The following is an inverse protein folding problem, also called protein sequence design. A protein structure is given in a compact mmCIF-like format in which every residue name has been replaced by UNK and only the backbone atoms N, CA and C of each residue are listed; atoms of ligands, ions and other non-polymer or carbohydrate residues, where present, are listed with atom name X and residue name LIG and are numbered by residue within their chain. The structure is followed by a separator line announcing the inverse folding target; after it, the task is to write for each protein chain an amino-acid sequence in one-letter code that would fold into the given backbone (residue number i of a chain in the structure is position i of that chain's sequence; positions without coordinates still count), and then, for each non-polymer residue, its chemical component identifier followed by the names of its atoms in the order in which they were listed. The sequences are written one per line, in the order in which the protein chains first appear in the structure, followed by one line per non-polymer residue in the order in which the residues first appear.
data_IF_850944511505
#
_entry.id   IF_850944511505
#
_cell.length_a   1.000
_cell.length_b   1.000
_cell.length_c   1.000
_cell.angle_alpha   90.00
_cell.angle_beta   90.00
_cell.angle_gamma   90.00
#
_symmetry.space_group_name_H-M   'P 1'
#
loop_
_entity.id
_entity.type
_entity.pdbx_description
1 polymer ?
#
# COMPACT_ATOMS: atom_id res chain seq x y z
N UNK A 1 15.00 29.32 46.91
CA UNK A 1 15.05 28.51 45.91
C UNK A 1 14.89 29.78 44.63
N UNK A 2 16.41 28.64 44.00
CA UNK A 2 16.79 29.63 42.89
C UNK A 2 16.13 29.55 41.66
N UNK A 3 15.97 30.83 41.11
CA UNK A 3 14.78 31.02 40.11
C UNK A 3 15.56 30.53 39.16
N UNK A 4 16.64 30.77 38.79
CA UNK A 4 17.42 29.72 37.98
C UNK A 4 16.37 28.15 37.29
N UNK A 5 16.31 27.42 38.60
CA UNK A 5 16.05 26.23 38.53
C UNK A 5 15.12 26.14 38.32
N UNK A 6 14.10 27.17 38.37
CA UNK A 6 12.88 26.98 37.87
C UNK A 6 12.25 26.79 36.10
N UNK A 7 13.74 27.80 35.16
CA UNK A 7 13.62 28.00 34.11
C UNK A 7 14.20 26.50 33.49
N UNK A 8 15.04 26.27 34.45
CA UNK A 8 15.82 25.05 34.26
C UNK A 8 14.85 23.87 33.90
N UNK A 9 14.06 23.59 34.93
CA UNK A 9 12.80 22.96 34.87
C UNK A 9 12.02 22.85 33.61
N UNK A 10 11.56 24.33 32.93
CA UNK A 10 10.91 24.43 32.21
C UNK A 10 10.79 23.98 30.66
N UNK A 11 12.55 24.35 30.40
CA UNK A 11 12.88 23.88 29.36
C UNK A 11 13.27 22.34 29.34
N UNK A 12 13.04 21.87 30.30
CA UNK A 12 13.23 20.18 30.32
C UNK A 12 11.75 19.87 29.80
N UNK A 13 11.00 19.92 30.92
CA UNK A 13 9.48 19.76 30.02
C UNK A 13 9.09 19.82 28.69
N UNK A 14 9.61 20.74 28.07
CA UNK A 14 9.23 21.58 26.84
C UNK A 14 9.21 20.29 25.85
N UNK A 15 10.34 19.51 26.03
CA UNK A 15 11.27 18.30 24.94
C UNK A 15 10.52 17.52 24.38
N UNK A 16 9.22 17.66 25.34
CA UNK A 16 8.86 15.95 25.12
C UNK A 16 7.48 15.55 24.17
N UNK A 17 7.66 16.65 23.18
CA UNK A 17 6.58 16.63 22.06
C UNK A 17 6.92 16.62 20.90
N UNK A 18 7.66 16.34 20.00
CA UNK A 18 8.18 16.09 18.96
C UNK A 18 7.58 14.57 18.09
N UNK A 19 6.90 14.86 17.93
CA UNK A 19 5.75 13.70 16.60
C UNK A 19 6.24 13.93 15.67
N UNK A 20 7.05 12.53 15.13
CA UNK A 20 7.84 12.49 13.78
C UNK A 20 6.73 12.59 12.80
N UNK A 21 6.45 13.15 11.56
CA UNK A 21 5.68 12.66 10.29
C UNK A 21 5.85 11.41 9.94
N UNK A 22 5.46 10.77 10.00
CA UNK A 22 4.85 9.02 10.10
C UNK A 22 4.84 9.31 7.81
N UNK A 23 5.44 9.70 7.20
CA UNK A 23 4.96 10.02 5.65
C UNK A 23 5.16 8.71 4.83
N UNK A 24 5.61 7.71 5.60
CA UNK A 24 5.85 6.19 4.49
C UNK A 24 6.48 5.15 5.50
N UNK A 25 5.20 4.72 6.30
CA UNK A 25 5.44 3.93 7.02
C UNK A 25 5.15 2.82 6.50
N UNK A 26 4.98 2.09 5.35
CA UNK A 26 4.41 1.33 4.25
C UNK A 26 6.02 0.63 3.62
N UNK A 27 6.73 1.45 4.05
CA UNK A 27 7.96 1.52 2.90
C UNK A 27 8.68 1.06 3.82
N UNK A 28 9.39 -0.09 3.89
CA UNK A 28 10.48 -0.42 4.42
C UNK A 28 12.05 -0.70 3.57
N UNK A 29 13.22 -0.58 4.43
CA UNK A 29 14.35 -0.60 3.52
C UNK A 29 15.26 -1.51 3.07
N UNK A 30 14.69 -2.76 3.70
CA UNK A 30 14.90 -4.14 3.46
C UNK A 30 14.27 -4.52 2.60
N UNK A 31 13.39 -3.94 2.05
CA UNK A 31 12.09 -4.48 0.78
C UNK A 31 12.27 -4.25 -0.62
N UNK A 32 11.92 -4.99 -1.26
CA UNK A 32 11.98 -4.99 -2.98
C UNK A 32 10.52 -4.68 -3.43
N UNK A 33 10.22 -3.77 -4.13
CA UNK A 33 9.15 -3.06 -4.47
C UNK A 33 9.13 -3.19 -5.85
N UNK A 34 7.79 -3.60 -6.65
CA UNK A 34 7.78 -3.88 -8.05
C UNK A 34 6.49 -3.14 -8.50
N UNK A 35 6.35 -2.14 -9.09
CA UNK A 35 5.43 -1.70 -9.66
C UNK A 35 4.01 -2.37 -10.60
N UNK A 36 2.97 -2.43 -10.37
CA UNK A 36 2.14 -3.13 -10.97
C UNK A 36 1.00 -1.45 -11.68
N UNK A 37 1.03 -1.27 -12.72
CA UNK A 37 -0.43 -0.43 -13.86
C UNK A 37 -1.19 -1.03 -14.09
N UNK A 38 -2.32 -0.49 -12.97
CA UNK A 38 -3.49 -0.62 -13.74
C UNK A 38 -4.10 0.26 -14.78
N UNK A 39 -4.49 -0.19 -15.54
CA UNK A 39 -5.46 1.23 -16.21
C UNK A 39 -6.61 0.95 -15.91
N UNK A 40 -7.39 -0.23 -16.14
CA UNK A 40 -8.71 -0.40 -16.07
C UNK A 40 -9.46 -1.35 -14.91
N UNK A 41 -10.03 -0.53 -14.14
CA UNK A 41 -10.87 -0.77 -13.13
C UNK A 41 -11.38 -2.38 -13.25
N UNK A 42 -11.23 -3.75 -12.30
CA UNK A 42 -11.71 -4.67 -11.90
C UNK A 42 -10.46 -5.77 -11.54
N UNK A 43 -10.71 -7.22 -11.98
CA UNK A 43 -10.20 -8.11 -10.99
C UNK A 43 -8.85 -8.08 -11.41
N UNK A 44 -7.74 -7.84 -10.93
CA UNK A 44 -5.99 -7.93 -11.86
C UNK A 44 -5.67 -9.24 -11.47
N UNK A 45 -5.28 -9.94 -12.22
CA UNK A 45 -4.95 -11.77 -12.01
C UNK A 45 -3.48 -11.20 -12.52
N UNK A 46 -2.21 -11.11 -11.53
CA UNK A 46 -0.87 -11.54 -11.52
C UNK A 46 -0.11 -13.26 -11.33
N UNK A 47 0.35 -13.60 -12.21
CA UNK A 47 0.74 -14.62 -11.93
C UNK A 47 2.17 -14.90 -12.32
N UNK A 48 2.51 -16.25 -11.66
CA UNK A 48 4.10 -16.61 -11.26
C UNK A 48 4.41 -16.37 -12.49
N UNK A 49 4.41 -16.53 -14.02
CA UNK A 49 4.93 -15.71 -15.04
C UNK A 49 5.29 -14.24 -15.35
N UNK A 50 4.44 -13.71 -15.02
CA UNK A 50 4.26 -12.27 -14.87
C UNK A 50 5.32 -11.81 -13.92
N UNK A 51 5.49 -12.45 -12.66
CA UNK A 51 6.23 -12.18 -11.64
C UNK A 51 7.72 -12.36 -12.28
N UNK A 52 8.07 -13.57 -12.83
CA UNK A 52 9.09 -14.37 -13.11
C UNK A 52 9.75 -13.37 -14.86
N UNK A 53 8.61 -12.68 -15.27
CA UNK A 53 9.17 -12.18 -16.42
C UNK A 53 9.26 -10.33 -16.17
N UNK A 54 8.95 -10.23 -14.97
CA UNK A 54 9.47 -8.89 -14.17
C UNK A 54 10.44 -8.83 -13.58
N UNK A 55 11.39 -10.05 -12.97
CA UNK A 55 12.89 -10.34 -12.52
C UNK A 55 12.82 -10.43 -11.29
N UNK A 56 11.18 -11.03 -10.62
CA UNK A 56 11.03 -10.95 -9.42
C UNK A 56 11.36 -12.56 -9.13
N UNK A 57 12.20 -12.30 -7.57
CA UNK A 57 13.09 -13.65 -7.59
C UNK A 57 11.95 -14.57 -6.73
N UNK A 58 11.08 -15.55 -7.02
CA UNK A 58 9.78 -15.80 -6.88
C UNK A 58 10.44 -17.05 -5.66
N UNK A 59 11.50 -17.75 -6.16
CA UNK A 59 12.14 -18.97 -4.96
C UNK A 59 12.39 -18.24 -3.30
N UNK A 60 12.13 -16.54 -3.18
CA UNK A 60 12.41 -16.14 -1.98
C UNK A 60 11.58 -15.88 -1.19
N UNK A 61 10.17 -16.65 -1.27
CA UNK A 61 9.20 -15.78 -0.51
C UNK A 61 8.43 -17.04 -0.42
N UNK A 62 7.72 -17.21 0.44
CA UNK A 62 6.47 -18.36 0.50
C UNK A 62 5.08 -17.28 -0.11
N UNK A 63 4.71 -18.35 -0.85
CA UNK A 63 2.96 -17.12 -1.43
C UNK A 63 2.16 -16.48 -0.07
N UNK A 64 2.08 -16.96 1.09
CA UNK A 64 1.45 -16.49 2.14
C UNK A 64 1.86 -15.14 2.77
N UNK A 65 3.11 -14.63 2.30
CA UNK A 65 3.75 -13.87 2.48
C UNK A 65 3.66 -12.22 1.44
N UNK A 66 3.32 -12.46 0.42
CA UNK A 66 2.53 -11.19 -0.59
C UNK A 66 2.04 -10.64 -0.11
N UNK A 67 2.28 -9.33 -0.40
CA UNK A 67 1.33 -8.02 0.08
C UNK A 67 1.24 -7.08 -1.57
N UNK A 68 0.09 -6.41 -1.33
CA UNK A 68 0.28 -5.31 -2.49
C UNK A 68 -0.36 -4.52 -1.87
N UNK A 69 0.02 -3.28 -2.01
CA UNK A 69 0.03 -1.97 -1.32
C UNK A 69 -0.93 -0.21 -2.95
N UNK A 70 -2.02 -0.13 -2.52
CA UNK A 70 -2.54 1.03 -2.77
C UNK A 70 -2.48 2.45 -2.60
N UNK A 71 -1.70 3.77 -2.78
CA UNK A 71 -1.87 4.55 -2.28
C UNK A 71 -1.01 4.56 -0.89
N UNK A 72 -0.32 3.72 -0.94
CA UNK A 72 0.36 3.55 1.07
C UNK A 72 -0.33 2.71 1.83
N UNK A 73 -1.43 1.97 1.44
CA UNK A 73 -2.05 0.77 2.05
C UNK A 73 -2.17 -0.39 1.53
N UNK A 74 -1.72 -1.33 2.59
CA UNK A 74 -2.26 -3.23 2.11
C UNK A 74 -3.31 -3.20 1.36
N UNK A 75 -3.74 -3.70 0.49
CA UNK A 75 -5.19 -4.03 -0.01
C UNK A 75 -5.35 -5.24 0.02
N UNK A 76 -6.31 -5.92 0.20
CA UNK A 76 -6.40 -7.58 0.13
C UNK A 76 -6.22 -7.96 -1.16
N UNK A 77 -5.97 -9.20 -1.10
CA UNK A 77 -5.73 -10.01 -2.49
C UNK A 77 -5.59 -11.75 -1.73
N UNK A 78 -6.55 -12.50 -3.01
CA UNK A 78 -7.11 -13.82 -3.13
C UNK A 78 -5.45 -14.23 -3.71
N UNK A 79 -4.80 -15.53 -3.02
CA UNK A 79 -3.93 -15.95 -3.58
C UNK A 79 -4.43 -17.78 -4.11
N UNK A 80 -3.88 -18.12 -5.11
CA UNK A 80 -4.01 -19.56 -5.55
C UNK A 80 -2.85 -20.34 -5.53
N UNK A 81 -2.53 -21.25 -5.32
CA UNK A 81 -1.48 -22.32 -5.35
C UNK A 81 -1.83 -23.46 -5.38
N UNK A 82 -0.60 -24.05 -5.61
CA UNK A 82 -0.87 -25.33 -6.23
C UNK A 82 0.45 -26.51 -5.06
N UNK A 83 0.25 -27.14 -4.47
CA UNK A 83 1.09 -27.88 -3.31
C UNK A 83 1.99 -26.92 -2.88
N UNK A 84 1.45 -25.73 -2.80
CA UNK A 84 1.78 -24.51 -1.51
C UNK A 84 2.68 -24.24 -2.60
N UNK A 85 3.43 -24.15 -4.06
CA UNK A 85 3.66 -23.02 -4.70
C UNK A 85 3.07 -22.14 -5.39
N UNK A 86 2.65 -20.98 -5.94
CA UNK A 86 2.14 -19.77 -6.25
C UNK A 86 1.77 -20.34 -7.06
N UNK A 87 0.74 -19.71 -8.08
CA UNK A 87 0.10 -20.25 -9.11
C UNK A 87 -0.54 -18.37 -9.79
N UNK A 88 -0.87 -17.71 -9.10
CA UNK A 88 -1.54 -16.39 -9.65
C UNK A 88 -1.82 -16.04 -7.90
N UNK A 89 -2.14 -14.85 -7.70
CA UNK A 89 -2.65 -13.77 -6.93
C UNK A 89 -3.62 -13.15 -7.96
N UNK A 90 -5.05 -12.57 -7.21
CA UNK A 90 -5.69 -11.48 -7.26
C UNK A 90 -6.16 -10.73 -6.49
N UNK A 91 -6.64 -9.08 -7.19
CA UNK A 91 -6.71 -8.26 -5.93
C UNK A 91 -7.68 -7.27 -7.66
N UNK A 92 -8.48 -6.28 -6.60
CA UNK A 92 -9.83 -5.33 -6.75
C UNK A 92 -9.39 -4.22 -7.19
N UNK A 93 -8.53 -4.25 -8.35
CA UNK A 93 -7.61 -2.54 -9.09
C UNK A 93 -8.97 -2.16 -9.39
N UNK A 94 -8.61 -0.67 -9.16
CA UNK A 94 -9.39 0.59 -9.39
C UNK A 94 -8.48 1.52 -10.36
N UNK A 95 -8.91 1.82 -10.88
CA UNK A 95 -8.18 3.23 -12.44
C UNK A 95 -7.87 4.78 -11.09
N UNK A 96 -7.07 5.30 -11.94
CA UNK A 96 -6.43 6.42 -11.38
C UNK A 96 -7.46 7.51 -10.97
N UNK A 97 -7.97 7.42 -9.97
CA UNK A 97 -9.04 8.88 -9.75
C UNK A 97 -8.07 10.12 -9.91
N UNK A 98 -8.66 10.97 -9.36
CA UNK A 98 -8.34 12.51 -9.44
C UNK A 98 -8.06 12.95 -7.79
N UNK A 99 -7.96 11.86 -7.42
CA UNK A 99 -7.73 12.46 -5.55
C UNK A 99 -6.37 12.88 -5.16
N UNK A 100 -5.42 12.40 -6.07
CA UNK A 100 -3.98 13.03 -5.94
C UNK A 100 -3.88 14.40 -6.92
N UNK A 101 -4.82 14.72 -7.53
CA UNK A 101 -4.67 15.80 -8.68
C UNK A 101 -5.02 17.15 -7.43
N UNK A 102 -5.67 16.66 -6.45
CA UNK A 102 -6.35 17.74 -5.33
C UNK A 102 -5.40 18.95 -5.24
N UNK A 103 -4.11 18.30 -4.85
CA UNK A 103 -3.02 19.47 -4.27
C UNK A 103 -2.80 20.23 -5.13
N UNK A 104 -3.32 20.12 -6.56
CA UNK A 104 -2.65 20.98 -7.57
C UNK A 104 -3.41 22.12 -7.62
N UNK A 105 -5.03 22.17 -6.87
CA UNK A 105 -5.55 23.37 -6.82
C UNK A 105 -5.27 23.85 -5.93
N UNK A 106 -5.99 25.55 -5.63
CA UNK A 106 -5.58 26.26 -4.41
C UNK A 106 -6.48 26.32 -3.29
N UNK A 107 -7.65 25.32 -4.62
CA UNK A 107 -9.13 24.99 -3.05
C UNK A 107 -9.62 23.79 -3.82
N UNK A 108 -9.97 22.69 -3.27
CA UNK A 108 -9.99 21.18 -3.56
C UNK A 108 -11.35 21.60 -4.51
N UNK A 109 -12.26 22.20 -4.20
CA UNK A 109 -13.84 22.46 -4.77
C UNK A 109 -13.28 23.50 -5.81
N UNK A 110 -12.18 23.64 -6.42
CA UNK A 110 -11.90 23.90 -7.96
C UNK A 110 -11.42 23.03 -8.71
N UNK A 111 -11.54 21.48 -7.97
CA UNK A 111 -11.24 20.84 -9.16
C UNK A 111 -12.60 19.92 -9.83
N UNK A 112 -12.57 20.54 -11.62
CA UNK A 112 -13.53 20.13 -12.12
C UNK A 112 -13.74 18.76 -12.57
N UNK A 113 -13.15 17.52 -12.42
CA UNK A 113 -13.34 16.25 -12.40
C UNK A 113 -12.56 15.23 -11.69
N UNK A 114 -13.13 14.77 -10.22
CA UNK A 114 -12.63 14.20 -9.35
C UNK A 114 -12.37 12.67 -9.86
N UNK A 115 -13.11 11.96 -10.94
CA UNK A 115 -13.47 10.83 -10.93
C UNK A 115 -11.98 10.01 -11.95
N UNK A 116 -11.22 11.03 -12.45
CA UNK A 116 -10.29 10.57 -13.74
C UNK A 116 -9.00 11.67 -12.86
N UNK A 117 -7.83 11.22 -12.99
CA UNK A 117 -6.51 12.20 -12.54
C UNK A 117 -6.42 12.57 -14.73
N UNK A 118 -5.92 13.98 -14.53
CA UNK A 118 -5.80 14.98 -15.19
C UNK A 118 -4.42 14.75 -15.86
N UNK A 119 -3.46 13.85 -15.23
CA UNK A 119 -2.23 13.21 -15.39
C UNK A 119 -1.98 12.19 -15.95
N UNK A 120 -2.54 11.08 -15.38
CA UNK A 120 -1.98 9.81 -16.00
C UNK A 120 -3.13 9.00 -15.52
N UNK A 121 -3.81 8.10 -16.36
CA UNK A 121 -4.96 7.37 -16.47
C UNK A 121 -4.88 5.77 -15.73
N UNK A 122 -3.52 5.72 -15.54
CA UNK A 122 -3.06 4.36 -14.94
C UNK A 122 -2.54 3.93 -13.41
N UNK A 123 -3.34 3.61 -12.55
CA UNK A 123 -3.19 3.86 -11.38
C UNK A 123 -2.08 2.73 -10.75
N UNK A 124 -1.19 3.17 -9.52
CA UNK A 124 -0.50 2.36 -9.54
C UNK A 124 0.20 1.70 -8.15
N UNK A 125 0.04 0.49 -8.69
CA UNK A 125 -0.27 -0.76 -7.48
C UNK A 125 1.23 -1.08 -6.87
N UNK A 126 1.83 -1.65 -6.16
CA UNK A 126 2.53 -1.97 -5.73
C UNK A 126 3.11 -3.79 -4.96
N UNK A 127 3.55 -4.37 -5.76
CA UNK A 127 3.68 -5.62 -4.67
C UNK A 127 5.13 -5.86 -4.45
N UNK A 128 4.92 -6.59 -3.43
CA UNK A 128 6.09 -6.62 -2.47
C UNK A 128 5.84 -8.46 -1.51
N UNK A 129 6.98 -8.59 -0.61
CA UNK A 129 6.73 -9.92 0.24
C UNK A 129 7.46 -9.40 1.34
N UNK A 130 7.17 -10.50 2.66
CA UNK A 130 7.64 -10.05 3.93
C UNK A 130 8.20 -11.49 4.54
N UNK A 131 8.21 -11.70 6.03
CA UNK A 131 8.48 -12.75 6.55
C UNK A 131 7.06 -13.20 7.02
N UNK A 132 5.98 -12.47 7.44
CA UNK A 132 4.62 -12.46 8.08
C UNK A 132 3.65 -13.72 7.25
N UNK A 133 2.63 -13.74 7.79
CA UNK A 133 1.61 -14.63 7.46
C UNK A 133 0.36 -14.04 7.63
N UNK A 134 0.15 -12.85 8.27
CA UNK A 134 -1.04 -11.68 8.84
C UNK A 134 -1.04 -10.79 7.86
N UNK A 135 -0.94 -11.24 6.72
CA UNK A 135 -1.33 -10.09 5.26
C UNK A 135 -2.90 -9.41 5.56
N UNK A 136 -3.32 -8.74 4.70
CA UNK A 136 -4.62 -8.77 4.02
C UNK A 136 -4.87 -9.42 2.91
N UNK A 137 -6.10 -10.50 3.53
CA UNK A 137 -6.82 -11.68 2.21
C UNK A 137 -8.29 -11.03 2.67
N UNK A 138 -8.83 -11.55 1.45
CA UNK A 138 -10.04 -11.43 1.26
C UNK A 138 -10.71 -12.53 2.21
N UNK A 139 -11.70 -11.78 2.85
CA UNK A 139 -13.08 -12.70 3.69
C UNK A 139 -13.67 -13.83 3.06
N UNK A 140 -13.32 -14.89 3.09
CA UNK A 140 -14.20 -16.46 2.45
C UNK A 140 -15.62 -15.86 3.29
N UNK A 141 -16.85 -15.48 2.34
CA UNK A 141 -18.19 -15.84 3.03
C UNK A 141 -18.96 -16.90 2.00
N UNK A 142 -19.27 -17.77 2.98
CA UNK A 142 -19.91 -19.21 2.64
C UNK A 142 -21.16 -18.31 2.30
N UNK A 143 -21.88 -18.79 0.65
CA UNK A 143 -22.86 -18.53 0.01
C UNK A 143 -24.31 -19.55 1.17
N UNK A 144 -24.62 -18.28 1.90
CA UNK A 144 -26.16 -18.85 2.54
C UNK A 144 -27.11 -19.54 1.67
N UNK A 145 -27.70 -20.53 0.88
CA UNK A 145 -28.50 -20.97 0.29
C UNK A 145 -29.79 -20.69 1.21
N UNK A 146 -30.73 -19.34 1.01
CA UNK A 146 -31.58 -19.38 1.29
C UNK A 146 -33.08 -20.65 -0.09
#
# INVERSE_FOLDING_TARGET
MNRSLLYILFLILSISSSYSQSINSWIKSDQYYYKIGVANEGIIRVSLSNLTAAGVPTSSFSPENIQVFSNGQEIPIKISTSSGVLNYFEFYGKGNDGSFDIDLYTKPSAQTNPFFSQINDTAAYFFTWNNQTNNRRYAETAFDNQ
#
